data_IF_412188964380
#
_entry.id   IF_412188964380
#
_cell.length_a   1.000
_cell.length_b   1.000
_cell.length_c   1.000
_cell.angle_alpha   90.00
_cell.angle_beta   90.00
_cell.angle_gamma   90.00
#
_symmetry.space_group_name_H-M   'P 1'
#
loop_
_entity.id
_entity.type
_entity.pdbx_description
1 polymer ?
#
# COMPACT_ATOMS: atom_id res chain seq x y z
N UNK A 1 -26.79 -36.27 40.25
CA UNK A 1 -27.76 -35.46 38.98
C UNK A 1 -26.98 -34.84 37.94
N UNK A 2 -26.11 -34.49 38.21
CA UNK A 2 -25.23 -33.69 37.28
C UNK A 2 -24.34 -35.13 36.44
N UNK A 3 -24.20 -36.36 37.07
CA UNK A 3 -23.34 -37.41 36.69
C UNK A 3 -23.87 -38.37 35.73
N UNK A 4 -25.18 -38.82 35.57
CA UNK A 4 -26.36 -39.39 34.66
C UNK A 4 -26.65 -38.81 33.42
N UNK A 5 -26.30 -37.62 33.24
CA UNK A 5 -26.63 -37.05 32.22
C UNK A 5 -25.70 -37.18 30.89
N UNK A 6 -24.44 -37.64 31.35
CA UNK A 6 -23.17 -37.74 30.41
C UNK A 6 -23.32 -39.39 29.98
N UNK A 7 -24.11 -40.33 30.51
CA UNK A 7 -24.05 -41.19 30.47
C UNK A 7 -24.91 -42.10 29.68
N UNK A 8 -25.95 -40.98 29.31
CA UNK A 8 -27.19 -41.67 28.29
C UNK A 8 -26.89 -40.92 26.95
N UNK A 9 -25.76 -40.18 26.60
CA UNK A 9 -25.59 -39.84 25.20
C UNK A 9 -24.89 -40.61 24.51
N UNK A 10 -25.45 -41.13 23.44
CA UNK A 10 -24.78 -41.87 22.10
C UNK A 10 -23.23 -41.46 22.00
N UNK A 11 -22.23 -42.27 21.66
CA UNK A 11 -21.41 -41.83 21.23
C UNK A 11 -21.19 -41.22 20.07
N UNK A 12 -22.26 -41.40 19.31
CA UNK A 12 -22.51 -40.61 18.21
C UNK A 12 -22.38 -39.57 17.93
N UNK A 13 -23.15 -38.63 18.48
CA UNK A 13 -23.37 -37.62 19.46
C UNK A 13 -22.10 -36.31 19.29
N UNK A 14 -20.85 -37.28 20.50
CA UNK A 14 -19.63 -36.76 20.71
C UNK A 14 -18.32 -36.71 19.22
N UNK A 15 -18.93 -37.68 18.43
CA UNK A 15 -18.47 -37.59 17.12
C UNK A 15 -18.67 -36.51 16.31
N UNK A 16 -20.03 -36.25 15.99
CA UNK A 16 -20.34 -35.37 15.63
C UNK A 16 -20.09 -33.83 15.97
N UNK A 17 -20.05 -33.70 17.02
CA UNK A 17 -19.79 -32.58 18.02
C UNK A 17 -18.36 -32.36 17.44
N UNK A 18 -17.60 -33.35 18.00
CA UNK A 18 -16.05 -33.20 18.01
C UNK A 18 -15.83 -33.21 16.08
N UNK A 19 -16.45 -33.87 15.35
CA UNK A 19 -16.28 -33.45 13.92
C UNK A 19 -16.70 -32.07 13.43
N UNK A 20 -17.44 -31.36 13.83
CA UNK A 20 -18.19 -29.87 13.95
C UNK A 20 -17.31 -29.33 13.95
N UNK A 21 -16.68 -29.39 15.50
CA UNK A 21 -15.68 -28.43 16.22
C UNK A 21 -14.57 -28.28 15.46
N UNK A 22 -14.47 -29.81 14.96
CA UNK A 22 -12.89 -29.43 14.09
C UNK A 22 -13.08 -28.56 12.77
N UNK A 23 -13.91 -29.07 12.12
CA UNK A 23 -14.34 -28.70 10.92
C UNK A 23 -14.83 -26.58 10.59
N UNK A 24 -15.68 -26.79 11.89
CA UNK A 24 -14.95 -24.81 12.21
C UNK A 24 -13.82 -24.30 11.96
N UNK A 25 -13.28 -24.56 13.33
CA UNK A 25 -11.61 -24.32 13.61
C UNK A 25 -10.81 -24.00 12.26
N UNK A 26 -10.85 -25.78 11.46
CA UNK A 26 -10.43 -25.39 9.97
C UNK A 26 -10.92 -24.24 9.27
N UNK A 27 -12.20 -24.11 9.48
CA UNK A 27 -13.05 -22.37 8.42
C UNK A 27 -12.69 -21.51 9.27
N UNK A 28 -12.07 -21.56 10.37
CA UNK A 28 -12.02 -19.98 10.96
C UNK A 28 -10.05 -20.05 10.62
N UNK A 29 -9.73 -20.74 10.33
CA UNK A 29 -8.33 -20.44 10.36
C UNK A 29 -7.98 -20.60 8.36
N UNK A 30 -8.83 -21.24 8.00
CA UNK A 30 -8.57 -20.73 6.65
C UNK A 30 -8.77 -19.53 5.96
N UNK A 31 -9.97 -19.35 6.56
CA UNK A 31 -10.19 -17.50 6.19
C UNK A 31 -9.17 -16.64 6.58
N UNK A 32 -8.82 -16.84 8.32
CA UNK A 32 -7.68 -16.01 8.63
C UNK A 32 -6.62 -16.00 7.65
N UNK A 33 -6.03 -17.07 7.18
CA UNK A 33 -4.82 -17.41 6.12
C UNK A 33 -5.00 -16.63 4.71
N UNK A 34 -6.69 -16.71 4.18
CA UNK A 34 -7.08 -15.90 3.10
C UNK A 34 -7.00 -14.28 3.32
N UNK A 35 -7.35 -14.01 4.35
CA UNK A 35 -7.17 -12.47 4.84
C UNK A 35 -5.76 -12.29 4.81
N UNK A 36 -4.54 -13.07 5.64
CA UNK A 36 -3.35 -12.78 5.69
C UNK A 36 -2.74 -12.75 4.37
N UNK A 37 -3.01 -13.70 3.37
CA UNK A 37 -2.33 -13.68 2.50
C UNK A 37 -3.01 -12.79 0.80
N UNK A 38 -3.81 -11.64 1.02
CA UNK A 38 -4.44 -11.08 0.51
C UNK A 38 -3.58 -9.61 0.94
N UNK A 39 -3.36 -9.62 2.20
CA UNK A 39 -2.79 -8.62 3.21
C UNK A 39 -1.37 -7.70 2.67
N UNK A 40 -0.56 -9.43 2.91
CA UNK A 40 0.45 -10.12 2.54
C UNK A 40 1.24 -9.43 0.63
N UNK A 41 0.13 -9.58 -0.06
CA UNK A 41 0.16 -9.79 -1.48
C UNK A 41 -0.54 -8.44 -2.15
N UNK A 42 -1.22 -7.19 -1.19
CA UNK A 42 -1.14 -5.71 -1.53
C UNK A 42 -0.18 -5.10 -0.75
N UNK A 43 0.87 -5.87 0.12
CA UNK A 43 1.57 -5.20 0.68
C UNK A 43 3.05 -5.58 -0.54
N UNK A 44 2.83 -6.43 -0.92
CA UNK A 44 4.08 -7.13 -2.06
C UNK A 44 3.73 -6.56 -3.75
N UNK A 45 2.45 -6.69 -3.86
CA UNK A 45 2.25 -5.58 -5.25
C UNK A 45 3.10 -4.19 -4.76
N UNK A 46 3.79 -3.54 -4.62
CA UNK A 46 4.85 -2.25 -4.29
C UNK A 46 3.66 -1.15 -4.02
N UNK A 47 3.97 -0.38 -3.10
CA UNK A 47 3.13 0.89 -2.74
C UNK A 47 3.32 1.85 -4.22
N UNK A 48 4.60 1.43 -4.99
CA UNK A 48 4.66 2.28 -6.22
C UNK A 48 4.69 1.27 -7.58
N UNK A 49 3.70 0.37 -7.46
CA UNK A 49 2.54 -0.13 -8.62
C UNK A 49 1.58 0.56 -8.62
N UNK A 50 1.24 0.56 -6.98
CA UNK A 50 -0.20 1.14 -6.59
C UNK A 50 -0.37 3.17 -7.16
N UNK A 51 1.10 3.31 -6.26
CA UNK A 51 0.96 4.90 -7.13
C UNK A 51 1.35 5.03 -8.42
N UNK A 52 2.17 4.35 -9.13
CA UNK A 52 1.73 4.51 -10.95
C UNK A 52 0.61 4.29 -11.41
N UNK A 53 0.10 3.55 -10.89
CA UNK A 53 -1.56 3.60 -11.67
C UNK A 53 -2.23 4.65 -10.75
N UNK A 54 -2.43 5.18 -9.69
CA UNK A 54 -2.93 6.48 -8.97
C UNK A 54 -3.11 7.70 -10.05
N UNK A 55 -0.83 7.71 -10.58
CA UNK A 55 -0.87 8.40 -11.16
C UNK A 55 -1.07 8.69 -12.95
N UNK A 56 -1.49 7.44 -12.98
CA UNK A 56 -1.54 7.46 -14.99
C UNK A 56 -2.96 7.59 -14.85
N UNK A 57 -3.91 7.58 -13.76
CA UNK A 57 -6.01 7.57 -13.93
C UNK A 57 -5.55 9.39 -13.25
N UNK A 58 -4.53 9.75 -12.40
CA UNK A 58 -5.12 11.12 -12.15
C UNK A 58 -4.57 12.37 -12.68
N UNK A 59 -3.44 12.09 -12.92
CA UNK A 59 -2.70 13.43 -13.85
C UNK A 59 -3.10 14.38 -14.81
N UNK A 60 -3.82 13.06 -15.90
CA UNK A 60 -4.82 13.27 -16.85
C UNK A 60 -5.96 14.31 -16.54
N UNK A 61 -6.35 14.39 -15.63
CA UNK A 61 -7.53 15.32 -14.93
C UNK A 61 -7.13 16.48 -14.18
N UNK A 62 -5.58 16.44 -14.26
CA UNK A 62 -4.80 17.84 -13.97
C UNK A 62 -4.75 18.73 -14.94
N UNK A 63 -5.54 19.87 -15.00
CA UNK A 63 -5.59 20.64 -16.36
C UNK A 63 -4.86 20.89 -16.93
N UNK A 64 -3.80 21.25 -15.71
CA UNK A 64 -2.32 21.97 -16.31
C UNK A 64 -0.76 21.35 -16.08
N UNK A 65 -0.94 19.80 -15.80
CA UNK A 65 0.02 18.70 -16.06
C UNK A 65 1.00 18.63 -16.96
N UNK A 66 2.22 19.47 -17.57
CA UNK A 66 2.72 19.69 -18.88
C UNK A 66 3.36 18.50 -19.34
N UNK A 67 3.54 17.39 -18.43
CA UNK A 67 4.36 16.30 -18.84
C UNK A 67 3.62 14.91 -19.29
N UNK A 68 4.78 13.74 -19.80
CA UNK A 68 4.03 12.57 -20.04
C UNK A 68 3.82 11.65 -18.55
N UNK A 69 2.42 11.50 -18.49
CA UNK A 69 2.04 11.08 -16.84
C UNK A 69 2.58 9.71 -16.99
N UNK A 70 2.87 8.91 -17.35
CA UNK A 70 3.73 7.49 -17.31
C UNK A 70 4.75 7.50 -17.14
N UNK A 71 5.88 8.98 -17.22
CA UNK A 71 7.06 9.06 -16.98
C UNK A 71 7.03 9.57 -15.49
N UNK A 72 5.99 9.97 -14.89
CA UNK A 72 6.16 10.40 -13.72
C UNK A 72 6.19 9.26 -12.45
N UNK A 73 6.70 9.37 -11.44
CA UNK A 73 6.64 8.31 -10.31
C UNK A 73 6.60 9.05 -8.94
N UNK A 74 5.60 8.76 -7.99
CA UNK A 74 4.89 9.09 -6.93
C UNK A 74 5.82 8.72 -5.90
N UNK A 75 6.26 9.94 -4.96
CA UNK A 75 7.03 9.62 -3.73
C UNK A 75 6.04 9.58 -2.79
N UNK A 76 5.28 10.77 -1.91
CA UNK A 76 4.70 11.39 -1.11
C UNK A 76 5.16 12.97 -0.39
N UNK A 77 5.44 12.21 0.81
CA UNK A 77 6.45 13.51 1.43
C UNK A 77 7.57 13.44 1.90
N UNK A 78 8.31 14.86 1.46
CA UNK A 78 8.06 16.14 1.34
C UNK A 78 7.75 16.77 -0.16
N UNK A 79 7.99 15.93 -1.16
CA UNK A 79 7.37 16.08 -2.74
C UNK A 79 6.95 14.95 -3.28
N UNK A 80 5.92 15.37 -3.45
CA UNK A 80 4.41 14.39 -4.42
C UNK A 80 5.64 13.08 -5.25
N UNK A 81 6.65 13.76 -6.06
CA UNK A 81 6.87 12.92 -6.89
C UNK A 81 7.68 13.60 -7.98
N UNK A 82 8.39 12.61 -9.03
CA UNK A 82 9.41 13.30 -9.97
C UNK A 82 9.36 12.81 -11.44
N UNK A 83 9.34 13.83 -12.04
CA UNK A 83 8.77 13.77 -13.47
C UNK A 83 10.20 13.38 -14.03
N UNK A 84 10.33 12.33 -14.86
CA UNK A 84 11.33 11.91 -15.60
C UNK A 84 11.15 12.36 -17.37
N UNK A 85 12.01 13.38 -17.76
CA UNK A 85 12.05 13.91 -19.09
C UNK A 85 13.09 13.19 -19.89
N UNK A 86 13.46 13.80 -21.40
CA UNK A 86 14.48 13.03 -21.57
C UNK A 86 15.96 13.86 -21.27
N UNK A 87 15.32 15.10 -21.19
CA UNK A 87 16.45 15.71 -20.77
C UNK A 87 17.10 16.82 -18.97
N UNK A 88 15.85 16.49 -18.35
CA UNK A 88 15.70 16.50 -16.84
C UNK A 88 14.66 15.85 -16.36
N UNK A 89 15.31 15.98 -14.71
CA UNK A 89 14.48 15.17 -13.50
C UNK A 89 14.13 16.55 -12.92
N UNK A 90 12.43 16.09 -12.98
CA UNK A 90 11.95 17.49 -12.26
C UNK A 90 11.04 16.82 -11.01
N UNK A 91 10.89 17.36 -9.57
CA UNK A 91 10.42 17.38 -9.12
C UNK A 91 9.18 18.40 -8.99
N UNK A 92 8.24 17.17 -8.26
CA UNK A 92 6.87 18.07 -8.60
C UNK A 92 6.08 17.82 -7.33
N UNK A 93 5.36 19.37 -6.74
CA UNK A 93 4.83 18.96 -5.44
C UNK A 93 3.30 19.50 -5.93
N UNK A 94 2.03 19.26 -5.79
CA UNK A 94 0.70 19.60 -6.80
C UNK A 94 0.29 20.73 -4.92
N UNK A 95 -0.63 21.71 -5.91
CA UNK A 95 -0.89 22.52 -4.87
C UNK A 95 -2.32 22.66 -5.62
N UNK A 96 -3.93 22.17 -4.66
CA UNK A 96 -4.92 23.04 -4.58
C UNK A 96 -4.68 24.22 -4.71
N UNK A 97 -5.33 25.03 -5.45
CA UNK A 97 -6.03 26.76 -5.44
C UNK A 97 -5.58 27.34 -3.99
N UNK A 98 -4.42 28.01 -4.35
CA UNK A 98 -4.43 29.15 -2.62
C UNK A 98 -3.18 28.62 -1.60
N UNK A 99 -2.92 27.19 -1.95
CA UNK A 99 -2.32 26.53 -1.01
C UNK A 99 -0.37 26.68 -1.32
N UNK A 100 -0.17 26.85 -0.29
CA UNK A 100 1.28 27.66 0.13
C UNK A 100 2.21 25.78 0.14
N UNK A 101 3.66 26.20 -0.51
CA UNK A 101 4.56 25.51 -0.16
C UNK A 101 4.74 25.36 1.44
N UNK A 102 4.68 23.93 2.08
CA UNK A 102 5.27 23.86 3.44
C UNK A 102 6.72 24.57 4.03
N UNK A 103 6.92 24.28 5.25
CA UNK A 103 8.43 24.84 5.90
C UNK A 103 9.61 23.82 5.02
N UNK A 104 9.04 22.70 5.00
CA UNK A 104 10.05 20.82 4.36
C UNK A 104 9.78 21.39 3.00
N UNK A 105 8.86 21.99 2.34
CA UNK A 105 9.00 21.95 0.82
C UNK A 105 9.56 23.28 0.38
N UNK A 106 9.54 23.81 0.82
CA UNK A 106 10.41 25.10 0.64
C UNK A 106 11.84 25.04 0.88
N UNK A 107 12.52 23.89 1.71
CA UNK A 107 13.56 24.10 1.73
C UNK A 107 14.17 22.82 1.00
N UNK A 108 13.23 21.91 0.17
CA UNK A 108 13.92 20.85 -0.51
C UNK A 108 13.82 21.75 -2.26
N UNK A 109 12.84 22.86 -2.24
CA UNK A 109 12.61 23.85 -3.39
C UNK A 109 13.98 24.22 -3.58
N UNK A 110 14.51 25.08 -2.28
CA UNK A 110 15.74 25.76 -2.30
C UNK A 110 17.00 25.11 -2.65
N UNK A 111 17.52 23.30 -2.21
CA UNK A 111 18.24 22.94 -2.37
C UNK A 111 18.57 22.60 -3.93
N UNK A 112 17.41 22.45 -4.39
CA UNK A 112 17.08 22.15 -6.13
C UNK A 112 17.67 23.85 -6.62
N UNK A 113 16.98 24.92 -6.24
CA UNK A 113 17.54 25.78 -6.67
C UNK A 113 19.06 26.14 -6.66
N UNK A 114 19.51 25.95 -5.58
CA UNK A 114 21.18 25.90 -5.71
C UNK A 114 21.83 25.07 -5.86
N UNK A 115 21.15 23.87 -7.05
CA UNK A 115 22.28 22.83 -7.14
C UNK A 115 22.77 21.46 -6.37
N UNK A 116 21.91 21.77 -5.55
CA UNK A 116 21.95 20.61 -4.30
C UNK A 116 21.34 19.57 -4.30
N UNK A 117 21.49 18.89 -5.31
CA UNK A 117 20.97 17.49 -5.91
C UNK A 117 22.39 16.44 -6.31
N UNK A 118 22.18 15.24 -5.86
CA UNK A 118 23.08 14.32 -6.09
C UNK A 118 22.28 12.85 -6.43
N UNK A 119 22.73 12.59 -7.91
CA UNK A 119 22.46 10.87 -7.66
C UNK A 119 23.78 10.44 -7.03
N UNK A 120 23.27 9.18 -6.91
CA UNK A 120 24.24 7.91 -5.71
C UNK A 120 23.43 6.87 -5.95
N UNK A 121 24.48 6.19 -6.14
CA UNK A 121 24.23 4.28 -6.31
C UNK A 121 24.69 4.03 -4.87
N UNK A 122 23.76 3.18 -4.23
CA UNK A 122 24.02 2.39 -3.37
C UNK A 122 24.12 1.00 -3.31
N UNK A 123 24.71 0.13 -2.58
CA UNK A 123 24.73 -0.78 -3.28
C UNK A 123 24.28 -1.70 -1.97
N UNK A 124 23.10 -2.78 -2.08
CA UNK A 124 22.80 -3.51 -0.78
C UNK A 124 23.71 -5.01 -1.10
N UNK A 125 24.42 -5.29 0.14
CA UNK A 125 24.82 -6.72 -0.09
C UNK A 125 24.42 -7.68 0.97
#
# INVERSE_FOLDING_TARGET
>A
MVLDILGDVPIIWWIASTGIVLTVLLSINSLRLLGKIEQERSLRISQSTRYGQISEQFLPLVEQYPYDPKQFRFLGSPIDGVQFEEDKVVLVEFKAAGSRLSARQRKVRDLVREGKIEFREIRVS
#
